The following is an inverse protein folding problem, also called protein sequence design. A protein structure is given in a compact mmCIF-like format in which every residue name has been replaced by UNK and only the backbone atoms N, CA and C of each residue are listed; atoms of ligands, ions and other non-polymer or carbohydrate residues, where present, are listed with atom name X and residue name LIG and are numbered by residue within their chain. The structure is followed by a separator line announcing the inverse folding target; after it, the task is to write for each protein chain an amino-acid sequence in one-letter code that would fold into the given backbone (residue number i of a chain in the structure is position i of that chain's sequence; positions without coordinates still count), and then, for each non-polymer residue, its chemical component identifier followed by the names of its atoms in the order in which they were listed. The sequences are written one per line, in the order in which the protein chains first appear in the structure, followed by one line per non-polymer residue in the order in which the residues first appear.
data_IF_758591229542
#
_entry.id   IF_758591229542
#
_cell.length_a   1.000
_cell.length_b   1.000
_cell.length_c   1.000
_cell.angle_alpha   90.00
_cell.angle_beta   90.00
_cell.angle_gamma   90.00
#
_symmetry.space_group_name_H-M   'P 1'
#
loop_
_entity.id
_entity.type
_entity.pdbx_description
1 polymer ?
#
# COMPACT_ATOMS: atom_id res chain seq x y z
N UNK A 1 -14.48 -14.57 -15.81
CA UNK A 1 -13.57 -14.48 -15.38
C UNK A 1 -12.62 -14.17 -16.16
N UNK A 2 -11.39 -12.76 -15.94
CA UNK A 2 -10.72 -12.35 -17.05
C UNK A 2 -9.44 -13.68 -16.64
N UNK A 3 -9.72 -14.03 -18.20
CA UNK A 3 -8.90 -15.19 -18.49
C UNK A 3 -7.26 -14.50 -18.78
N UNK A 4 -6.03 -14.51 -18.01
CA UNK A 4 -4.89 -14.15 -18.17
C UNK A 4 -4.68 -14.91 -19.23
N UNK A 5 -4.35 -14.49 -20.68
CA UNK A 5 -4.06 -15.35 -22.15
C UNK A 5 -2.46 -15.37 -22.00
N UNK A 6 -1.54 -15.33 -20.88
CA UNK A 6 -0.04 -15.36 -21.12
C UNK A 6 -0.07 -16.04 -18.74
N UNK A 7 0.98 -17.07 -18.81
CA UNK A 7 1.45 -17.24 -17.62
C UNK A 7 2.19 -16.32 -17.26
N UNK A 8 2.24 -15.84 -15.55
CA UNK A 8 2.78 -15.42 -14.82
C UNK A 8 4.19 -15.80 -14.89
N UNK A 9 5.18 -13.99 -15.21
CA UNK A 9 6.45 -14.48 -15.08
C UNK A 9 7.49 -13.81 -13.98
N UNK A 10 9.03 -14.11 -14.22
CA UNK A 10 9.18 -13.20 -12.94
C UNK A 10 9.50 -11.63 -13.79
N UNK A 11 8.98 -10.76 -12.62
CA UNK A 11 8.99 -9.17 -13.06
C UNK A 11 7.58 -8.97 -13.74
N UNK A 12 6.40 -9.62 -13.47
CA UNK A 12 5.07 -9.32 -13.63
C UNK A 12 5.00 -8.68 -12.45
N UNK A 13 3.59 -7.86 -12.22
CA UNK A 13 3.43 -7.36 -10.87
C UNK A 13 1.81 -7.99 -10.64
N UNK A 14 2.02 -8.40 -9.13
CA UNK A 14 0.53 -9.27 -8.34
C UNK A 14 0.01 -8.46 -7.51
N UNK A 15 -1.08 -7.98 -7.86
CA UNK A 15 -1.92 -7.16 -7.11
C UNK A 15 -2.98 -7.79 -5.87
N UNK A 16 -2.58 -7.59 -4.57
CA UNK A 16 -3.22 -7.95 -3.90
C UNK A 16 -4.28 -6.70 -3.33
N UNK A 17 -5.62 -6.96 -4.16
CA UNK A 17 -6.95 -6.48 -3.59
C UNK A 17 -7.21 -6.11 -2.02
N UNK A 18 -8.01 -5.27 -1.79
CA UNK A 18 -8.77 -4.82 -0.82
C UNK A 18 -7.63 -5.30 0.63
N UNK A 19 -6.71 -4.69 0.66
CA UNK A 19 -5.57 -5.11 1.43
C UNK A 19 -5.28 -3.62 2.51
N UNK A 20 -5.59 -2.15 2.15
CA UNK A 20 -5.71 -1.00 2.59
C UNK A 20 -6.30 -0.99 3.96
N UNK A 21 -7.45 -1.62 4.66
CA UNK A 21 -7.77 -1.66 5.68
C UNK A 21 -6.72 -2.67 6.93
N UNK A 22 -7.26 -3.13 7.86
CA UNK A 22 -6.57 -3.34 9.54
C UNK A 22 -5.61 -4.74 8.60
N UNK A 23 -5.41 -5.07 7.50
CA UNK A 23 -4.14 -5.96 7.30
C UNK A 23 -2.71 -5.48 6.94
N UNK A 24 -3.31 -4.07 6.27
CA UNK A 24 -2.02 -3.08 5.94
C UNK A 24 -1.20 -2.95 7.69
N UNK A 25 -2.44 -2.15 8.88
CA UNK A 25 -1.63 -1.83 10.08
C UNK A 25 -1.65 -2.76 10.99
N UNK A 26 -2.15 -3.89 10.77
CA UNK A 26 -2.24 -4.71 12.48
C UNK A 26 -0.89 -5.58 11.90
N UNK A 27 -0.37 -5.85 10.56
CA UNK A 27 0.69 -6.70 10.35
C UNK A 27 1.96 -6.02 10.19
N UNK A 28 2.23 -4.91 10.45
CA UNK A 28 3.21 -4.01 10.79
C UNK A 28 4.64 -4.44 12.05
N UNK A 29 4.92 -5.27 11.57
CA UNK A 29 5.97 -5.85 12.08
C UNK A 29 7.36 -6.04 11.46
N UNK A 30 8.47 -5.86 11.67
CA UNK A 30 9.40 -5.92 11.16
C UNK A 30 10.33 -7.48 11.06
N UNK A 31 9.38 -8.67 10.70
CA UNK A 31 9.34 -9.84 11.16
C UNK A 31 10.84 -9.96 10.44
N UNK A 32 11.37 -11.20 10.25
CA UNK A 32 12.87 -11.47 9.60
C UNK A 32 13.65 -10.03 9.25
N UNK A 33 13.30 -8.65 9.57
CA UNK A 33 14.27 -7.39 9.17
C UNK A 33 14.09 -7.09 7.84
N UNK A 34 12.68 -7.68 7.52
CA UNK A 34 12.13 -6.78 5.92
C UNK A 34 11.48 -5.85 6.35
N UNK A 35 12.20 -4.47 5.69
CA UNK A 35 11.53 -3.09 5.85
C UNK A 35 9.75 -2.95 5.64
N UNK A 36 9.24 -2.40 6.36
CA UNK A 36 7.68 -2.40 5.59
C UNK A 36 7.61 -1.91 4.69
N UNK A 37 6.67 -2.08 3.78
CA UNK A 37 6.19 -1.90 2.42
C UNK A 37 5.75 -0.31 2.62
N UNK A 38 6.36 0.48 1.51
CA UNK A 38 5.91 1.75 1.60
C UNK A 38 4.71 2.24 1.02
N UNK A 39 3.61 3.04 1.96
CA UNK A 39 2.44 3.28 1.58
C UNK A 39 2.41 4.48 0.60
N UNK A 40 0.96 4.09 -0.26
CA UNK A 40 0.92 5.62 -1.27
C UNK A 40 -0.52 5.66 -0.72
N UNK A 41 -0.75 7.41 -0.96
CA UNK A 41 -2.65 7.41 -0.96
C UNK A 41 -3.12 8.19 -2.56
N UNK A 42 -3.58 7.33 -3.38
CA UNK A 42 -4.02 8.04 -4.58
C UNK A 42 -5.17 8.71 -4.61
N UNK A 43 -5.34 10.18 -4.23
CA UNK A 43 -6.66 11.13 -4.09
C UNK A 43 -7.20 11.22 -5.55
N UNK A 44 -7.79 11.23 -6.27
CA UNK A 44 -8.81 11.38 -6.94
C UNK A 44 -9.57 13.11 -6.96
N UNK A 45 -8.68 13.96 -8.43
CA UNK A 45 -9.52 15.02 -8.11
C UNK A 45 -10.47 15.07 -9.11
N UNK A 46 -11.09 16.38 -9.51
CA UNK A 46 -12.15 16.20 -10.96
C UNK A 46 -11.18 15.76 -12.21
N UNK A 47 -10.05 16.71 -11.94
CA UNK A 47 -9.36 16.01 -13.47
C UNK A 47 -7.80 15.52 -13.55
N UNK A 48 -7.51 15.37 -12.29
CA UNK A 48 -6.35 14.16 -12.10
C UNK A 48 -6.25 13.79 -10.62
N UNK A 49 -5.09 12.99 -10.79
CA UNK A 49 -4.53 11.90 -9.32
C UNK A 49 -3.38 13.22 -8.50
N UNK A 50 -3.77 12.96 -7.30
CA UNK A 50 -2.92 13.27 -6.44
C UNK A 50 -2.24 12.00 -6.01
N UNK A 51 -0.66 12.17 -5.93
CA UNK A 51 -0.40 10.37 -5.36
C UNK A 51 0.90 11.29 -4.18
N UNK A 52 0.57 10.81 -2.79
CA UNK A 52 1.14 11.28 -1.62
C UNK A 52 1.79 9.78 -1.20
N UNK A 53 3.12 9.80 -1.04
CA UNK A 53 4.00 8.61 -0.32
C UNK A 53 4.15 8.61 0.90
N UNK A 54 4.47 7.64 1.91
CA UNK A 54 4.96 7.31 3.72
C UNK A 54 4.12 8.89 3.79
N UNK A 55 3.22 8.63 4.55
CA UNK A 55 2.83 9.39 6.17
C UNK A 55 3.44 8.13 6.59
N UNK A 56 5.02 8.80 7.10
CA UNK A 56 5.61 8.56 8.33
C UNK A 56 4.25 8.77 9.12
N UNK A 57 3.69 8.29 10.22
CA UNK A 57 2.62 8.26 11.46
C UNK A 57 3.38 9.51 11.86
N UNK A 58 3.05 10.50 12.03
CA UNK A 58 3.07 11.74 12.67
C UNK A 58 2.65 11.44 14.09
N UNK A 59 3.02 11.05 14.81
CA UNK A 59 2.90 11.28 16.02
C UNK A 59 2.56 12.41 16.22
N UNK A 60 1.21 12.85 15.94
CA UNK A 60 0.31 14.05 16.27
C UNK A 60 -0.30 13.80 17.77
N UNK A 61 0.79 13.49 18.80
CA UNK A 61 0.14 13.33 20.37
C UNK A 61 -0.17 14.70 19.77
N UNK A 62 -1.55 14.62 20.89
CA UNK A 62 -2.48 15.66 20.56
C UNK A 62 -1.96 16.38 22.53
N UNK A 63 -1.34 17.38 22.55
CA UNK A 63 -0.70 17.40 23.69
C UNK A 63 -2.21 17.29 24.72
N UNK A 64 -2.65 17.17 25.67
CA UNK A 64 -3.24 17.18 26.81
C UNK A 64 -2.81 17.85 28.11
#
# INVERSE_FOLDING_TARGET
ALAVESAVSAGDLVVFTNTAGYQMDSNESSFHQIPLPRKIAAVRRSSAWTILADEIPSQRKTPR
#
